data_IF_472847977762
#
_entry.id   IF_472847977762
#
_cell.length_a   1.000
_cell.length_b   1.000
_cell.length_c   1.000
_cell.angle_alpha   90.00
_cell.angle_beta   90.00
_cell.angle_gamma   90.00
#
_symmetry.space_group_name_H-M   'P 1'
#
loop_
_entity.id
_entity.type
_entity.pdbx_description
1 polymer ?
#
# COMPACT_ATOMS: atom_id res chain seq x y z
N UNK A 1 -30.36 -1.34 -69.19
CA UNK A 1 -28.93 -0.93 -68.69
C UNK A 1 -28.79 -0.08 -67.84
N UNK A 2 -28.32 -0.18 -66.90
CA UNK A 2 -28.10 0.49 -64.81
C UNK A 2 -29.42 1.37 -64.49
N UNK A 3 -30.54 0.81 -63.43
CA UNK A 3 -30.19 0.41 -62.13
C UNK A 3 -29.89 1.44 -61.37
N UNK A 4 -30.59 1.93 -60.67
CA UNK A 4 -30.83 2.56 -59.46
C UNK A 4 -30.04 3.68 -58.82
N UNK A 5 -30.38 4.26 -58.48
CA UNK A 5 -30.14 5.53 -57.38
C UNK A 5 -30.50 4.47 -55.65
N UNK A 6 -29.84 4.23 -55.10
CA UNK A 6 -29.79 3.73 -53.41
C UNK A 6 -28.25 3.80 -52.44
N UNK A 7 -27.98 4.92 -51.79
CA UNK A 7 -27.35 4.99 -51.06
C UNK A 7 -26.78 4.08 -50.18
N UNK A 8 -26.04 2.81 -50.43
CA UNK A 8 -25.58 1.82 -49.33
C UNK A 8 -25.19 2.46 -47.93
N UNK A 9 -26.16 2.35 -47.28
CA UNK A 9 -26.20 3.04 -45.70
C UNK A 9 -25.00 2.21 -45.21
N UNK A 10 -24.32 2.84 -45.00
CA UNK A 10 -23.31 2.20 -43.62
C UNK A 10 -23.62 1.91 -42.40
N UNK A 11 -24.04 0.16 -42.77
CA UNK A 11 -24.53 -0.50 -41.69
C UNK A 11 -23.62 -0.35 -40.63
N UNK A 12 -23.69 -0.32 -39.33
CA UNK A 12 -23.13 -0.27 -38.05
C UNK A 12 -23.47 -1.69 -37.44
N UNK A 13 -22.99 -2.49 -38.02
CA UNK A 13 -23.02 -3.84 -37.26
C UNK A 13 -22.41 -3.72 -36.00
N UNK A 14 -23.35 -3.65 -34.97
CA UNK A 14 -22.75 -3.84 -33.46
C UNK A 14 -22.99 -5.23 -33.39
N UNK A 15 -21.93 -5.92 -33.42
CA UNK A 15 -21.48 -7.33 -33.50
C UNK A 15 -21.98 -7.45 -31.96
N UNK A 16 -23.22 -8.18 -31.44
CA UNK A 16 -23.74 -8.97 -30.35
C UNK A 16 -22.81 -10.12 -30.41
N UNK A 17 -21.44 -10.44 -29.68
CA UNK A 17 -21.08 -11.49 -29.14
C UNK A 17 -20.59 -11.67 -27.91
N UNK A 18 -21.44 -12.34 -27.26
CA UNK A 18 -21.33 -12.42 -25.98
C UNK A 18 -20.22 -13.02 -24.94
N UNK A 19 -20.07 -12.53 -24.19
CA UNK A 19 -18.98 -12.39 -23.43
C UNK A 19 -19.36 -12.03 -21.97
N UNK A 20 -20.57 -12.29 -21.47
CA UNK A 20 -21.10 -12.99 -20.35
C UNK A 20 -20.51 -14.41 -19.90
N UNK A 21 -19.15 -14.18 -19.28
CA UNK A 21 -18.15 -15.03 -19.38
C UNK A 21 -16.92 -14.52 -18.93
N UNK A 22 -16.48 -13.84 -17.83
CA UNK A 22 -15.15 -14.00 -17.47
C UNK A 22 -15.46 -14.11 -16.12
N UNK A 23 -15.14 -15.72 -15.55
CA UNK A 23 -15.10 -16.24 -14.73
C UNK A 23 -13.68 -15.69 -13.86
N UNK A 24 -14.07 -15.73 -12.36
CA UNK A 24 -12.90 -15.29 -11.61
C UNK A 24 -11.12 -15.74 -12.33
N UNK A 25 -10.24 -14.69 -11.79
CA UNK A 25 -9.18 -15.27 -11.73
C UNK A 25 -7.96 -14.76 -12.07
N UNK A 26 -7.40 -13.47 -11.58
CA UNK A 26 -5.66 -13.08 -11.72
C UNK A 26 -6.01 -11.74 -12.97
N UNK A 27 -6.77 -10.96 -12.42
CA UNK A 27 -5.71 -9.70 -12.72
C UNK A 27 -4.57 -9.76 -10.94
N UNK A 28 -3.60 -9.33 -11.49
CA UNK A 28 -1.88 -9.48 -11.25
C UNK A 28 -2.54 -8.92 -9.75
N UNK A 29 -2.79 -9.61 -8.72
CA UNK A 29 -2.58 -8.89 -7.29
C UNK A 29 -0.93 -9.05 -6.97
N UNK A 30 -0.66 -8.17 -6.84
CA UNK A 30 0.56 -8.20 -6.52
C UNK A 30 0.53 -8.85 -4.79
N UNK A 31 0.78 -9.94 -4.34
CA UNK A 31 0.33 -10.67 -3.63
C UNK A 31 0.82 -9.55 -2.06
N UNK A 32 -0.05 -9.64 -1.21
CA UNK A 32 0.57 -8.81 0.28
C UNK A 32 1.70 -9.84 0.56
N UNK A 33 2.18 -11.18 0.45
CA UNK A 33 3.33 -11.73 0.36
C UNK A 33 4.29 -10.86 -0.04
N UNK A 34 4.29 -10.59 -1.20
CA UNK A 34 5.46 -9.95 -2.18
C UNK A 34 5.89 -8.81 -1.73
N UNK A 35 4.82 -7.92 -1.63
CA UNK A 35 4.95 -6.94 -0.43
C UNK A 35 5.91 -6.97 1.17
N UNK A 36 5.19 -8.04 1.62
CA UNK A 36 5.76 -7.82 3.33
C UNK A 36 7.35 -8.79 3.10
N UNK A 37 7.84 -9.11 1.90
CA UNK A 37 8.79 -9.92 1.44
C UNK A 37 10.39 -8.52 1.04
N UNK A 38 9.38 -7.73 0.24
CA UNK A 38 9.72 -6.12 -0.38
C UNK A 38 10.13 -5.47 0.92
N UNK A 39 9.32 -4.96 1.64
CA UNK A 39 9.38 -4.34 3.06
C UNK A 39 10.35 -5.45 3.96
N UNK A 40 10.25 -6.42 4.01
CA UNK A 40 11.95 -7.04 5.14
C UNK A 40 13.20 -7.06 3.91
N UNK A 41 13.55 -6.98 2.76
CA UNK A 41 14.44 -6.68 2.51
C UNK A 41 14.89 -5.15 2.23
N UNK A 42 13.68 -4.45 2.29
CA UNK A 42 13.93 -3.18 2.46
C UNK A 42 14.91 -2.19 3.71
N UNK A 43 14.16 -3.12 4.41
CA UNK A 43 14.42 -3.21 6.42
C UNK A 43 15.93 -3.76 6.46
N UNK A 44 16.37 -4.89 5.84
CA UNK A 44 17.54 -4.91 5.88
C UNK A 44 18.89 -3.88 5.09
N UNK A 45 18.45 -3.65 3.85
CA UNK A 45 19.13 -2.37 3.69
C UNK A 45 19.44 -0.74 3.94
N UNK A 46 18.11 -0.84 4.62
CA UNK A 46 18.11 0.33 5.61
C UNK A 46 18.58 0.27 7.10
N UNK A 47 19.15 -0.99 7.46
CA UNK A 47 19.53 -1.56 8.66
C UNK A 47 21.61 -1.17 8.11
N UNK A 48 21.53 -1.91 7.29
CA UNK A 48 22.92 -1.54 6.31
C UNK A 48 23.52 0.12 6.55
N UNK A 49 22.58 0.95 5.60
CA UNK A 49 22.64 2.19 5.80
C UNK A 49 22.75 2.72 7.16
N UNK A 50 21.89 2.27 8.19
CA UNK A 50 21.97 2.85 9.46
C UNK A 50 23.23 2.98 9.90
N UNK A 51 24.27 1.63 9.98
CA UNK A 51 25.23 0.98 10.57
C UNK A 51 26.43 2.35 9.71
N UNK A 52 26.32 2.45 8.75
CA UNK A 52 27.51 3.05 7.79
C UNK A 52 26.74 4.85 8.31
N UNK A 53 25.76 4.77 8.58
CA UNK A 53 25.36 6.68 8.72
C UNK A 53 25.69 6.85 10.23
N UNK A 54 25.59 5.47 11.38
CA UNK A 54 26.21 5.18 12.96
C UNK A 54 27.63 5.25 12.54
N UNK A 55 28.17 5.51 11.89
CA UNK A 55 29.96 4.82 11.83
C UNK A 55 29.82 6.63 11.27
N UNK A 56 29.19 7.21 10.80
CA UNK A 56 29.81 8.61 10.38
C UNK A 56 29.29 9.53 10.99
N UNK A 57 28.41 8.96 11.80
CA UNK A 57 27.60 9.90 13.59
C UNK A 57 28.84 10.11 14.56
N UNK A 58 29.38 8.71 14.86
CA UNK A 58 30.21 8.44 16.12
C UNK A 58 31.50 9.15 15.36
N UNK A 59 31.70 9.98 14.33
CA UNK A 59 32.47 11.08 14.22
C UNK A 59 32.13 12.69 14.60
N UNK A 60 31.15 12.90 15.64
CA UNK A 60 30.48 13.54 16.70
C UNK A 60 30.06 14.82 15.69
N UNK A 61 29.05 14.88 15.07
CA UNK A 61 28.26 15.84 14.48
C UNK A 61 27.38 16.59 15.40
N UNK A 62 27.36 17.99 15.51
CA UNK A 62 26.63 19.28 16.84
C UNK A 62 25.45 18.66 16.85
N UNK A 63 24.67 18.30 18.18
CA UNK A 63 23.19 18.39 18.30
C UNK A 63 22.47 19.69 18.86
N UNK A 64 22.41 20.08 18.22
CA UNK A 64 21.13 21.37 19.13
C UNK A 64 20.28 21.05 19.85
N UNK A 65 20.09 21.38 21.96
CA UNK A 65 19.41 20.73 23.01
C UNK A 65 18.19 20.92 22.55
N UNK A 66 17.29 21.95 22.16
CA UNK A 66 16.55 22.33 21.63
C UNK A 66 15.73 21.22 20.40
N UNK A 67 16.49 20.88 19.68
CA UNK A 67 15.83 19.51 18.83
C UNK A 67 15.98 18.46 19.53
N UNK A 68 16.20 18.29 20.84
CA UNK A 68 16.71 16.70 21.68
C UNK A 68 15.01 17.03 22.47
N UNK A 69 14.73 18.48 22.92
CA UNK A 69 13.34 18.39 23.31
C UNK A 69 12.50 18.18 22.76
N UNK A 70 12.32 18.99 21.67
CA UNK A 70 11.47 18.67 20.77
C UNK A 70 11.34 17.51 19.84
N UNK A 71 12.16 16.67 19.74
CA UNK A 71 12.15 15.14 19.87
C UNK A 71 11.72 14.53 20.52
N UNK A 72 12.40 14.93 21.86
CA UNK A 72 11.19 13.91 23.33
C UNK A 72 10.02 14.21 23.33
N UNK A 73 9.42 15.39 23.30
CA UNK A 73 7.90 15.67 23.25
C UNK A 73 7.52 15.02 22.20
N UNK A 74 7.57 15.31 21.11
CA UNK A 74 7.32 14.50 19.96
C UNK A 74 6.90 12.88 20.71
N UNK A 75 8.03 12.32 20.85
CA UNK A 75 8.07 10.52 20.83
C UNK A 75 6.84 10.71 22.29
N UNK A 76 7.15 11.31 23.06
CA UNK A 76 5.62 11.36 23.96
C UNK A 76 4.66 11.20 23.85
N UNK A 77 4.09 12.40 22.64
CA UNK A 77 2.98 12.06 22.03
C UNK A 77 2.86 11.08 21.14
N UNK A 78 3.73 10.61 20.31
CA UNK A 78 3.26 9.65 19.17
C UNK A 78 3.45 8.43 20.13
N UNK A 79 4.17 8.34 21.12
CA UNK A 79 4.21 6.91 22.23
C UNK A 79 2.37 6.45 22.58
N UNK A 80 2.20 7.47 22.94
CA UNK A 80 0.39 7.58 23.38
C UNK A 80 -0.25 7.83 22.70
N UNK A 81 0.03 8.20 21.15
CA UNK A 81 -1.07 7.98 20.08
C UNK A 81 -0.71 6.19 19.65
N UNK A 82 -0.06 5.63 19.79
CA UNK A 82 0.56 4.40 19.57
C UNK A 82 0.00 3.66 20.67
N UNK A 83 -0.15 3.33 21.59
CA UNK A 83 -1.37 3.31 22.68
C UNK A 83 -2.64 2.61 22.24
N UNK A 84 -3.10 3.89 22.12
CA UNK A 84 -4.20 4.21 21.92
C UNK A 84 -4.94 3.01 20.41
N UNK A 85 -4.08 3.37 19.47
CA UNK A 85 -4.28 2.57 18.13
C UNK A 85 -4.05 0.82 18.56
N UNK A 86 -2.70 0.24 19.55
CA UNK A 86 -2.58 -0.81 19.60
C UNK A 86 -3.98 -1.32 20.21
N UNK A 87 -4.39 -0.60 21.75
CA UNK A 87 -5.96 -0.88 22.48
C UNK A 87 -6.88 -0.94 20.93
N UNK A 88 -7.36 -0.14 20.71
CA UNK A 88 -8.26 0.01 19.03
C UNK A 88 -7.81 -1.06 18.04
N UNK A 89 -6.68 -2.10 17.73
CA UNK A 89 -6.80 -3.16 17.10
C UNK A 89 -6.98 -4.03 17.81
N UNK A 90 -6.68 -4.30 19.21
CA UNK A 90 -6.81 -5.35 19.90
C UNK A 90 -8.58 -5.42 20.14
N UNK A 91 -9.18 -4.43 20.38
CA UNK A 91 -10.68 -4.32 20.52
C UNK A 91 -11.33 -4.81 19.24
N UNK A 92 -10.45 -4.69 18.44
CA UNK A 92 -11.51 -4.78 16.70
C UNK A 92 -10.85 -5.84 16.41
N UNK A 93 -9.85 -6.74 16.74
CA UNK A 93 -9.78 -8.25 17.02
C UNK A 93 -10.69 -9.41 17.56
N UNK A 94 -10.74 -8.48 18.87
CA UNK A 94 -11.44 -9.68 20.04
C UNK A 94 -13.29 -9.04 19.78
N UNK A 95 -13.64 -7.99 18.89
CA UNK A 95 -15.15 -8.06 18.12
C UNK A 95 -15.34 -8.94 17.05
N UNK A 96 -14.43 -8.93 16.46
CA UNK A 96 -14.28 -9.62 14.73
C UNK A 96 -14.05 -11.51 15.44
N UNK A 97 -13.67 -11.54 16.43
CA UNK A 97 -14.09 -13.18 17.38
C UNK A 97 -15.34 -13.39 17.81
N UNK A 98 -15.92 -12.39 18.62
CA UNK A 98 -17.06 -12.26 19.03
C UNK A 98 -18.13 -12.35 18.01
N UNK A 99 -18.05 -11.98 16.87
CA UNK A 99 -18.96 -12.00 15.72
C UNK A 99 -18.79 -13.61 14.93
N UNK A 100 -17.95 -14.66 15.21
CA UNK A 100 -18.24 -15.53 14.64
C UNK A 100 -18.17 -16.67 14.88
N UNK A 101 -19.48 -16.84 16.35
CA UNK A 101 -19.88 -18.20 17.08
C UNK A 101 -21.27 -17.98 16.70
#
# INVERSE_FOLDING_TARGET
MASNILRPSGQINFGQNNINQISSGNQSKVSFADMLKQSISEVNNDQIQSDVLTQKLANGENVDLHQVMIAAQKANVTMQAALEIRNKVVEAYQETMRMQV
#
